data_IF_092413160568
#
_entry.id   IF_092413160568
#
_cell.length_a   1.000
_cell.length_b   1.000
_cell.length_c   1.000
_cell.angle_alpha   90.00
_cell.angle_beta   90.00
_cell.angle_gamma   90.00
#
_symmetry.space_group_name_H-M   'P 1'
#
loop_
_entity.id
_entity.type
_entity.pdbx_description
1 polymer ?
#
# COMPACT_ATOMS: atom_id res chain seq x y z
N UNK A 1 22.48 8.08 11.88
CA UNK A 1 22.53 7.08 10.97
C UNK A 1 22.16 7.70 9.35
N UNK A 2 23.01 7.26 8.63
CA UNK A 2 22.44 7.56 6.77
C UNK A 2 21.66 7.88 6.17
N UNK A 3 20.98 8.57 5.55
CA UNK A 3 19.63 8.62 5.07
C UNK A 3 19.53 8.07 3.61
N UNK A 4 18.83 6.94 4.21
CA UNK A 4 18.60 5.95 2.69
C UNK A 4 17.39 6.19 1.58
N UNK A 5 17.67 5.77 0.49
CA UNK A 5 16.38 5.50 -0.79
C UNK A 5 15.75 4.10 -0.45
N UNK A 6 14.09 4.68 -1.21
CA UNK A 6 13.57 3.18 -0.41
C UNK A 6 12.16 3.54 -1.32
N UNK A 7 11.37 2.61 -1.56
CA UNK A 7 9.70 2.37 -1.89
C UNK A 7 9.19 1.91 -0.62
N UNK A 8 8.00 2.95 -0.42
CA UNK A 8 7.02 2.65 0.64
C UNK A 8 5.78 2.38 -0.66
N UNK A 9 5.09 0.64 -0.70
CA UNK A 9 3.86 0.63 -0.58
C UNK A 9 2.77 0.85 0.24
N UNK A 10 1.99 1.36 0.42
CA UNK A 10 1.14 2.01 1.09
C UNK A 10 -0.12 1.63 0.36
N UNK A 11 -0.96 0.85 1.43
CA UNK A 11 -2.64 -0.02 1.49
C UNK A 11 -2.92 0.59 2.82
N UNK A 12 -3.91 1.74 2.79
CA UNK A 12 -4.93 2.40 4.17
C UNK A 12 -6.05 2.13 3.60
N UNK A 13 -6.81 2.45 4.76
CA UNK A 13 -8.30 2.48 4.79
C UNK A 13 -9.27 3.15 6.22
N UNK A 14 -9.42 4.08 5.64
CA UNK A 14 -10.33 5.57 6.19
C UNK A 14 -10.82 6.49 5.37
N UNK A 15 -12.06 6.75 6.41
CA UNK A 15 -12.58 6.46 8.08
C UNK A 15 -13.42 5.08 7.48
N UNK A 16 -13.53 4.38 8.94
CA UNK A 16 -14.63 3.36 8.69
C UNK A 16 -14.70 2.39 9.75
N UNK A 17 -15.30 1.13 9.69
CA UNK A 17 -15.38 -0.09 10.52
C UNK A 17 -14.38 -1.13 10.44
N UNK A 18 -13.89 -1.47 9.19
CA UNK A 18 -12.46 -1.94 8.75
C UNK A 18 -11.49 -1.10 8.87
N UNK A 19 -10.41 -1.42 9.59
CA UNK A 19 -8.75 -0.36 9.53
C UNK A 19 -7.87 -1.30 9.21
N UNK A 20 -7.41 -0.81 8.04
CA UNK A 20 -5.77 -1.25 7.14
C UNK A 20 -5.05 0.04 7.37
N UNK A 21 -3.64 -0.33 7.81
CA UNK A 21 -2.88 0.94 7.47
C UNK A 21 -1.24 0.33 7.38
N UNK A 22 -1.34 -0.39 6.14
CA UNK A 22 -0.15 -1.52 5.95
C UNK A 22 0.64 -0.90 4.88
N UNK A 23 1.93 -0.91 5.17
CA UNK A 23 3.37 -0.23 4.25
C UNK A 23 4.09 -1.17 4.13
N UNK A 24 4.63 -1.05 3.13
CA UNK A 24 6.11 -2.60 2.59
C UNK A 24 6.69 -1.60 2.13
N UNK A 25 8.49 -1.49 3.13
CA UNK A 25 9.41 -0.59 2.99
C UNK A 25 10.13 -1.89 1.85
N UNK A 26 10.75 -1.13 0.83
CA UNK A 26 11.11 -2.02 -0.50
C UNK A 26 12.82 -1.13 -0.93
N UNK A 27 13.68 -1.72 -1.27
CA UNK A 27 14.58 -1.76 -1.78
C UNK A 27 15.02 -0.95 -2.93
N UNK A 28 13.64 -1.99 -3.82
CA UNK A 28 13.62 -2.31 -5.03
C UNK A 28 11.99 -2.27 -5.57
N UNK A 29 11.96 -2.04 -7.08
CA UNK A 29 10.98 -1.79 -7.56
C UNK A 29 10.10 -4.03 -7.78
N UNK A 30 10.89 -4.68 -7.90
CA UNK A 30 10.79 -6.06 -7.95
C UNK A 30 10.42 -6.26 -6.54
N UNK A 31 10.10 -5.86 -5.48
CA UNK A 31 9.91 -6.34 -3.97
C UNK A 31 8.43 -5.86 -3.54
N UNK A 32 8.48 -4.14 -4.40
CA UNK A 32 7.40 -3.61 -4.20
C UNK A 32 6.23 -4.65 -5.24
N UNK A 33 6.56 -5.13 -6.08
CA UNK A 33 5.76 -5.65 -7.03
C UNK A 33 5.31 -6.89 -6.00
N UNK A 34 6.39 -7.69 -5.75
CA UNK A 34 6.15 -8.89 -4.71
C UNK A 34 5.11 -8.55 -3.30
N UNK A 35 5.34 -7.63 -2.52
CA UNK A 35 4.57 -7.09 -1.55
C UNK A 35 3.28 -7.13 -1.48
N UNK A 36 3.30 -6.47 -2.91
CA UNK A 36 1.53 -5.50 -3.84
C UNK A 36 0.77 -7.19 -3.73
N UNK A 37 1.64 -8.30 -4.49
CA UNK A 37 0.89 -9.25 -4.69
C UNK A 37 0.68 -10.18 -3.67
N UNK A 38 1.70 -10.31 -2.51
CA UNK A 38 1.53 -10.89 -1.60
C UNK A 38 0.08 -10.42 -0.79
N UNK A 39 -0.13 -9.05 -0.50
CA UNK A 39 -1.18 -8.23 0.34
C UNK A 39 -2.20 -8.41 -0.72
N UNK A 40 -2.49 -8.76 -1.98
CA UNK A 40 -3.47 -9.14 -2.35
C UNK A 40 -3.91 -10.63 -2.70
N UNK A 41 -3.17 -11.57 -1.67
CA UNK A 41 -3.67 -13.08 -1.92
C UNK A 41 -4.54 -13.03 -0.56
N UNK A 42 -4.36 -11.45 0.03
CA UNK A 42 -5.72 -11.91 0.96
C UNK A 42 -7.01 -11.54 0.39
N UNK A 43 -8.17 -12.38 0.62
CA UNK A 43 -9.24 -11.84 0.02
C UNK A 43 -9.85 -10.52 0.49
N UNK A 44 -9.33 -10.47 1.88
CA UNK A 44 -9.74 -9.46 2.23
C UNK A 44 -9.61 -7.94 2.19
N UNK A 45 -8.12 -7.77 1.07
CA UNK A 45 -7.35 -6.30 0.63
C UNK A 45 -8.40 -6.46 -0.59
N UNK A 46 -8.67 -7.32 -1.61
CA UNK A 46 -9.38 -7.09 -2.77
C UNK A 46 -11.13 -6.39 -2.44
N UNK A 47 -11.24 -6.92 -1.18
CA UNK A 47 -12.64 -6.41 -0.59
C UNK A 47 -13.02 -5.27 0.14
N UNK A 48 -11.58 -4.61 0.78
CA UNK A 48 -11.16 -3.26 0.94
C UNK A 48 -11.11 -2.07 -0.01
N UNK A 49 -10.40 -2.98 -1.02
CA UNK A 49 -9.91 -1.99 -2.23
C UNK A 49 -11.21 -1.25 -3.18
N UNK A 50 -12.03 -2.72 -3.38
CA UNK A 50 -13.61 -2.56 -3.91
C UNK A 50 -14.59 -1.79 -3.41
N UNK A 51 -14.80 -2.19 -2.19
CA UNK A 51 -15.99 -1.38 -1.00
C UNK A 51 -15.71 -0.11 -0.56
N UNK A 52 -14.32 0.07 -0.08
CA UNK A 52 -13.97 1.28 0.31
C UNK A 52 -13.91 2.26 -0.85
N UNK A 53 -12.81 1.68 -2.16
CA UNK A 53 -12.74 2.63 -2.79
C UNK A 53 -12.17 3.93 -2.78
N UNK A 54 -12.87 5.38 -2.68
CA UNK A 54 -12.58 6.63 -2.52
C UNK A 54 -12.02 6.25 -1.05
N UNK A 55 -12.56 5.80 -0.12
CA UNK A 55 -12.06 6.00 1.30
C UNK A 55 -10.47 4.16 1.52
N UNK A 56 -10.35 3.77 0.47
CA UNK A 56 -8.80 3.05 0.19
C UNK A 56 -7.61 4.32 -0.40
N UNK A 57 -6.83 3.83 0.32
CA UNK A 57 -5.31 4.50 -0.31
C UNK A 57 -4.19 3.36 -0.76
N UNK A 58 -4.11 4.06 -2.08
CA UNK A 58 -3.24 2.93 -2.66
C UNK A 58 -2.56 3.67 -3.27
N UNK A 59 -1.26 3.73 -2.68
CA UNK A 59 0.09 4.32 -3.31
C UNK A 59 1.68 3.77 -3.52
N UNK A 60 2.00 4.00 -4.24
CA UNK A 60 3.90 3.87 -3.94
C UNK A 60 4.31 5.13 -4.20
N UNK A 61 4.85 5.12 -2.54
CA UNK A 61 5.97 6.38 -2.40
C UNK A 61 7.58 6.02 -2.53
N UNK A 62 8.15 7.23 -2.84
CA UNK A 62 9.48 7.24 -3.41
C UNK A 62 10.41 7.80 -2.58
N UNK A 63 10.85 7.03 -1.60
CA UNK A 63 11.88 8.03 -0.94
C UNK A 63 13.30 8.39 -1.36
N UNK A 64 13.60 9.74 -1.54
CA UNK A 64 15.25 9.43 -2.29
C UNK A 64 16.38 10.02 -0.68
N UNK A 65 17.25 9.58 -0.58
CA UNK A 65 17.73 9.88 0.90
C UNK A 65 17.10 10.37 1.93
N UNK A 66 15.74 9.58 2.22
CA UNK A 66 14.88 10.01 3.41
C UNK A 66 14.11 10.69 3.30
N UNK A 67 14.20 11.79 2.28
CA UNK A 67 12.88 12.33 1.83
C UNK A 67 11.99 11.83 0.76
N UNK A 68 10.72 12.16 0.63
CA UNK A 68 9.58 11.60 0.03
C UNK A 68 9.38 12.65 -1.19
N UNK A 69 10.11 11.61 -2.64
CA UNK A 69 10.25 13.17 -3.52
C UNK A 69 9.24 12.65 -4.80
N UNK A 70 8.24 11.57 -4.12
CA UNK A 70 7.19 11.29 -5.46
C UNK A 70 6.13 10.18 -4.48
N UNK A 71 5.23 10.65 -4.79
CA UNK A 71 4.07 10.07 -4.16
C UNK A 71 2.64 9.19 -5.27
N UNK A 72 2.74 7.97 -5.54
CA UNK A 72 1.60 7.10 -6.89
C UNK A 72 0.47 6.85 -6.58
N UNK A 73 -0.54 7.90 -6.68
CA UNK A 73 -1.54 6.93 -6.74
C UNK A 73 -1.67 5.22 -7.69
N UNK A 74 -1.77 4.28 -7.27
CA UNK A 74 -1.71 2.89 -7.41
C UNK A 74 -3.42 2.56 -8.08
N UNK A 75 -4.44 3.35 -8.14
CA UNK A 75 -5.47 2.94 -8.53
C UNK A 75 -5.95 2.82 -10.13
N UNK A 76 -5.34 3.53 -10.97
CA UNK A 76 -5.65 3.19 -12.01
C UNK A 76 -4.90 2.68 -12.96
N UNK A 77 -3.67 1.99 -12.37
CA UNK A 77 -3.31 0.67 -12.36
C UNK A 77 -3.65 -0.31 -12.33
N UNK A 78 -4.77 -0.21 -11.00
CA UNK A 78 -4.89 -2.00 -10.35
C UNK A 78 -6.39 -2.35 -11.19
N UNK A 79 -6.32 -3.43 -11.54
CA UNK A 79 -7.76 -3.94 -11.57
C UNK A 79 -7.99 -5.30 -10.90
N UNK A 80 -9.48 -5.30 -10.78
CA UNK A 80 -9.60 -6.36 -10.05
C UNK A 80 -10.60 -7.08 -11.48
N UNK A 81 -10.06 -8.68 -11.11
CA UNK A 81 -11.14 -9.60 -11.98
C UNK A 81 -11.56 -10.26 -10.61
N UNK A 82 -12.63 -10.94 -11.31
CA UNK A 82 -13.89 -11.50 -10.37
C UNK A 82 -14.54 -12.62 -11.39
N UNK A 83 -14.01 -14.15 -11.72
CA UNK A 83 -14.71 -14.79 -12.55
C UNK A 83 -16.27 -14.79 -12.51
N UNK A 84 -16.99 -14.45 -14.04
CA UNK A 84 -18.10 -14.11 -14.52
C UNK A 84 -18.61 -12.49 -14.33
N UNK A 85 -18.09 -11.72 -13.77
CA UNK A 85 -18.02 -10.52 -13.53
C UNK A 85 -17.41 -9.72 -14.97
N UNK A 86 -17.40 -8.37 -15.64
CA UNK A 86 -16.49 -7.47 -16.04
C UNK A 86 -15.66 -7.28 -15.13
N UNK A 87 -14.34 -6.75 -15.58
CA UNK A 87 -13.03 -6.23 -15.30
C UNK A 87 -13.43 -5.08 -14.61
N UNK A 88 -13.36 -5.00 -13.25
CA UNK A 88 -13.25 -3.46 -12.33
C UNK A 88 -12.00 -2.66 -12.32
N UNK A 89 -12.56 -1.48 -13.03
CA UNK A 89 -11.00 -0.76 -12.62
C UNK A 89 -11.35 0.45 -12.04
N UNK A 90 -10.03 1.60 -11.62
CA UNK A 90 -10.60 2.55 -10.82
C UNK A 90 -9.99 3.89 -11.28
N UNK A 91 -10.97 5.05 -11.43
CA UNK A 91 -10.59 6.33 -11.31
C UNK A 91 -9.09 6.67 -10.46
N UNK A 92 -8.87 7.56 -11.02
CA UNK A 92 -7.31 8.28 -10.13
C UNK A 92 -8.26 9.21 -8.89
N UNK A 93 -9.67 9.00 -8.70
CA UNK A 93 -10.06 8.85 -6.95
C UNK A 93 -10.25 8.01 -5.97
N UNK A 94 -9.93 6.25 -6.60
CA UNK A 94 -10.31 5.29 -6.41
C UNK A 94 -11.86 5.08 -6.09
N UNK A 95 -12.19 5.48 -7.12
CA UNK A 95 -13.80 4.94 -7.41
C UNK A 95 -13.74 3.93 -8.57
N UNK A 96 -14.37 2.44 -7.86
CA UNK A 96 -14.15 1.55 -9.09
C UNK A 96 -15.84 1.89 -10.12
N UNK A 97 -15.09 1.59 -11.26
CA UNK A 97 -15.73 1.26 -12.19
C UNK A 97 -15.79 -0.02 -13.02
N UNK A 98 -16.94 -0.46 -14.04
CA UNK A 98 -16.54 -1.54 -15.06
C UNK A 98 -17.44 -2.77 -14.11
N UNK A 99 -17.78 -2.39 -13.09
CA UNK A 99 -18.64 -3.50 -12.10
C UNK A 99 -19.61 -4.31 -12.91
N UNK A 100 -20.82 -2.87 -13.18
CA UNK A 100 -22.59 -3.04 -13.32
C UNK A 100 -22.73 -2.54 -14.67
N UNK A 101 -21.41 -2.51 -15.74
CA UNK A 101 -22.06 -2.61 -17.70
C UNK A 101 -22.94 -3.49 -17.61
N UNK A 102 -23.77 -2.52 -18.25
CA UNK A 102 -25.13 -3.14 -19.02
C UNK A 102 -26.31 -3.82 -17.60
N UNK A 103 -26.24 -3.16 -15.98
CA UNK A 103 -27.39 -3.45 -15.02
C UNK A 103 -27.99 -2.08 -15.24
N UNK A 104 -29.32 -2.51 -14.78
CA UNK A 104 -30.34 -1.91 -14.62
C UNK A 104 -30.10 -0.83 -13.66
N UNK A 105 -29.38 -1.54 -12.03
CA UNK A 105 -29.29 -0.30 -10.59
C UNK A 105 -28.18 -0.99 -10.34
N UNK A 106 -27.14 -0.66 -10.90
CA UNK A 106 -25.78 -0.61 -10.87
C UNK A 106 -25.41 -0.31 -9.66
N UNK A 107 -25.68 0.12 -8.42
CA UNK A 107 -25.14 0.16 -6.70
C UNK A 107 -25.90 -0.79 -6.21
N UNK A 108 -27.28 -1.64 -6.64
CA UNK A 108 -26.88 -2.58 -6.08
C UNK A 108 -26.66 -4.23 -6.79
N UNK A 109 -25.44 -3.99 -7.66
CA UNK A 109 -24.88 -4.92 -8.06
C UNK A 109 -23.51 -4.77 -7.27
N UNK A 110 -23.12 -3.07 -7.22
CA UNK A 110 -22.22 -3.18 -6.04
C UNK A 110 -21.88 -3.70 -4.75
N UNK A 111 -22.83 -3.40 -4.10
CA UNK A 111 -23.38 -4.02 -3.22
C UNK A 111 -23.03 -4.89 -2.69
N UNK A 112 -23.92 -5.54 -3.45
CA UNK A 112 -24.22 -7.84 -3.60
C UNK A 112 -22.70 -8.27 -3.88
N UNK A 113 -21.58 -7.48 -4.70
CA UNK A 113 -20.46 -7.94 -5.42
C UNK A 113 -19.35 -7.68 -3.30
N UNK A 114 -19.76 -6.06 -3.31
CA UNK A 114 -18.49 -5.92 -2.03
C UNK A 114 -19.02 -6.95 -0.87
N UNK A 115 -20.44 -7.86 -0.85
CA UNK A 115 -21.12 -8.34 0.61
C UNK A 115 -20.97 -9.62 0.28
N UNK A 116 -20.38 -10.51 -0.94
CA UNK A 116 -19.70 -11.50 -1.38
C UNK A 116 -18.44 -11.92 -1.73
N UNK A 117 -17.59 -10.70 -1.81
CA UNK A 117 -16.04 -10.68 -1.27
C UNK A 117 -16.05 -10.71 0.24
N UNK A 118 -16.72 -9.77 0.55
CA UNK A 118 -16.26 -9.66 2.37
C UNK A 118 -16.61 -11.25 3.02
N UNK A 119 -17.88 -11.59 2.29
CA UNK A 119 -17.77 -13.22 2.36
C UNK A 119 -17.36 -14.01 2.29
N UNK A 120 -16.57 -13.86 1.70
CA UNK A 120 -15.32 -14.85 1.10
C UNK A 120 -15.69 -16.19 -0.07
N UNK A 121 -16.89 -15.70 -0.62
CA UNK A 121 -17.43 -16.19 -1.87
C UNK A 121 -17.08 -16.53 -3.31
N UNK A 122 -15.86 -15.70 -3.18
CA UNK A 122 -15.12 -15.23 -4.53
C UNK A 122 -13.59 -15.67 -4.47
N UNK A 123 -13.22 -16.03 -2.91
CA UNK A 123 -11.81 -15.91 -2.44
C UNK A 123 -10.52 -16.95 -4.11
N UNK A 124 -11.31 -18.09 -4.45
CA UNK A 124 -10.68 -18.57 -4.97
C UNK A 124 -10.86 -18.20 -6.72
N UNK A 125 -11.63 -16.61 -6.67
CA UNK A 125 -12.18 -16.11 -7.96
C UNK A 125 -11.71 -15.06 -8.33
N UNK A 126 -11.27 -13.97 -7.58
CA UNK A 126 -10.65 -12.69 -7.65
C UNK A 126 -9.00 -13.25 -7.33
N UNK A 127 -8.77 -12.08 -8.21
CA UNK A 127 -7.43 -11.31 -8.57
C UNK A 127 -7.40 -10.20 -9.28
N UNK A 128 -6.45 -9.41 -7.72
CA UNK A 128 -6.44 -8.62 -8.47
C UNK A 128 -4.86 -8.19 -9.25
N UNK A 129 -4.78 -7.24 -10.34
CA UNK A 129 -3.51 -7.06 -11.18
C UNK A 129 -3.18 -5.88 -11.66
N UNK A 130 -1.88 -5.25 -10.97
CA UNK A 130 -1.25 -3.77 -10.96
C UNK A 130 -0.17 -4.27 -11.97
N UNK A 131 -0.77 -2.84 -13.02
CA UNK A 131 0.34 -2.76 -14.99
C UNK A 131 1.61 -2.03 -13.87
N UNK A 132 2.05 -2.89 -13.65
CA UNK A 132 3.63 -2.10 -13.38
C UNK A 132 4.03 -1.60 -14.57
N UNK A 133 4.33 -1.59 -15.37
CA UNK A 133 4.78 -1.25 -16.77
C UNK A 133 4.23 0.46 -17.06
N UNK A 134 2.74 0.54 -16.84
CA UNK A 134 2.02 1.73 -16.45
C UNK A 134 2.64 2.63 -15.67
N UNK A 135 3.05 2.20 -14.42
CA UNK A 135 3.24 2.71 -13.49
C UNK A 135 5.08 3.66 -13.34
N UNK A 136 5.19 4.96 -13.50
CA UNK A 136 5.95 5.91 -13.75
C UNK A 136 6.89 5.88 -12.20
N UNK A 137 7.28 5.27 -11.87
CA UNK A 137 8.25 4.81 -10.62
C UNK A 137 9.13 5.05 -11.41
N UNK A 138 10.22 5.97 -10.61
CA UNK A 138 11.44 6.66 -10.93
C UNK A 138 12.16 5.60 -9.85
N UNK A 139 13.73 5.33 -10.74
CA UNK A 139 14.34 4.30 -9.55
C UNK A 139 15.19 5.25 -8.42
N UNK A 140 15.65 4.19 -7.65
CA UNK A 140 16.18 4.57 -6.17
C UNK A 140 17.35 5.18 -6.68
N UNK A 141 18.01 6.19 -5.92
CA UNK A 141 19.38 6.63 -6.49
C UNK A 141 20.10 6.62 -4.73
N UNK A 142 21.37 6.17 -4.59
CA UNK A 142 21.90 6.49 -3.98
C UNK A 142 22.09 5.22 -2.43
N UNK A 143 21.95 5.52 -1.13
CA UNK A 143 22.36 4.45 -0.62
C UNK A 143 21.01 3.56 -0.52
N UNK A 144 20.87 2.45 -0.95
CA UNK A 144 19.44 1.92 -0.77
C UNK A 144 19.35 1.22 0.97
N UNK A 145 17.73 0.93 0.96
CA UNK A 145 17.50 0.66 2.08
C UNK A 145 17.39 -1.25 1.97
N UNK A 146 18.35 -1.85 3.34
CA UNK A 146 18.49 -3.06 2.99
C UNK A 146 18.02 -3.38 4.31
N UNK A 147 17.89 -4.97 4.42
CA UNK A 147 17.09 -5.71 5.87
C UNK A 147 18.28 -5.08 7.38
N UNK A 148 17.46 -4.83 8.41
CA UNK A 148 18.24 -4.20 9.09
C UNK A 148 18.52 -2.83 9.13
N UNK A 149 18.10 -1.82 8.08
CA UNK A 149 18.13 -0.43 8.10
C UNK A 149 16.90 -0.30 8.64
N UNK A 150 16.82 0.84 9.33
CA UNK A 150 15.49 1.61 9.88
C UNK A 150 15.39 2.96 8.82
N UNK A 151 14.09 3.00 8.19
CA UNK A 151 14.12 4.15 7.64
C UNK A 151 12.43 5.43 8.08
N UNK A 152 13.07 6.51 8.01
CA UNK A 152 11.54 7.71 8.80
C UNK A 152 10.46 7.55 7.55
N UNK A 153 9.38 7.19 8.01
CA UNK A 153 7.71 7.66 6.96
C UNK A 153 7.10 9.01 7.15
N UNK A 154 6.69 9.57 6.41
CA UNK A 154 6.45 10.72 6.27
C UNK A 154 7.26 11.97 5.77
N UNK A 155 5.98 13.08 5.49
CA UNK A 155 6.87 14.16 5.41
C UNK A 155 8.16 15.04 6.29
N UNK A 156 8.02 14.49 7.23
CA UNK A 156 9.10 15.49 8.76
C UNK A 156 10.62 15.78 8.55
N UNK A 157 10.78 16.42 9.07
CA UNK A 157 12.23 16.74 8.37
C UNK A 157 12.90 15.80 9.41
N UNK A 158 14.25 14.93 8.74
CA UNK A 158 15.26 14.16 9.55
C UNK A 158 15.35 14.50 10.70
N UNK A 159 15.63 13.54 11.73
CA UNK A 159 15.86 13.79 12.91
C UNK A 159 17.68 13.87 13.00
N UNK A 160 18.13 14.69 14.25
CA UNK A 160 18.68 14.69 14.61
C UNK A 160 19.39 13.08 15.87
N UNK A 161 20.09 12.82 14.88
CA UNK A 161 19.84 10.89 15.72
C UNK A 161 22.04 11.04 16.48
N UNK A 162 22.16 12.01 16.12
CA UNK A 162 23.41 12.17 17.37
C UNK A 162 22.93 11.85 18.26
N UNK A 163 21.76 12.15 19.16
CA UNK A 163 21.47 11.71 20.73
C UNK A 163 21.34 10.42 20.89
N UNK A 164 21.09 9.21 19.67
CA UNK A 164 20.55 8.06 19.96
C UNK A 164 21.87 7.22 20.18
N UNK A 165 23.18 7.87 20.22
CA UNK A 165 24.69 7.22 20.69
C UNK A 165 24.73 6.83 21.83
N UNK A 166 24.92 5.38 22.18
CA UNK A 166 24.78 4.99 23.09
C UNK A 166 24.08 4.11 23.77
N UNK A 167 23.40 4.58 23.65
CA UNK A 167 21.77 3.38 23.88
C UNK A 167 22.00 1.98 23.15
N UNK A 168 21.43 0.75 24.34
CA UNK A 168 21.10 -0.16 23.60
C UNK A 168 20.77 -0.45 22.86
N UNK A 169 20.24 -2.10 21.87
CA UNK A 169 19.29 -2.05 20.84
C UNK A 169 17.97 -2.35 21.12
N UNK A 170 17.90 -2.63 22.54
CA UNK A 170 16.01 -2.36 22.73
C UNK A 170 15.77 -1.14 22.88
N UNK A 171 16.76 -0.35 23.95
CA UNK A 171 16.33 1.47 23.73
C UNK A 171 16.47 1.89 22.49
N UNK A 172 17.16 1.87 21.70
CA UNK A 172 17.32 2.30 20.61
C UNK A 172 16.39 2.27 19.48
N UNK A 173 15.45 0.99 19.58
CA UNK A 173 14.10 -0.08 18.59
C UNK A 173 13.23 1.13 19.01
N UNK A 174 13.05 1.56 20.14
CA UNK A 174 11.71 2.36 21.35
C UNK A 174 11.69 3.19 20.54
N UNK A 175 13.06 4.25 20.99
CA UNK A 175 13.45 5.52 20.40
C UNK A 175 13.47 5.69 18.47
N UNK A 176 13.59 5.19 18.30
CA UNK A 176 13.38 4.87 16.66
C UNK A 176 11.84 4.82 16.43
N UNK A 177 11.37 4.47 16.60
CA UNK A 177 9.59 3.82 16.60
C UNK A 177 9.09 5.01 16.90
N UNK A 178 9.02 5.79 18.06
CA UNK A 178 8.86 7.14 18.68
C UNK A 178 8.80 8.09 18.01
N UNK A 179 9.95 8.20 17.19
CA UNK A 179 10.45 9.16 15.95
C UNK A 179 9.52 8.84 14.80
N UNK A 180 9.16 7.55 14.27
CA UNK A 180 8.32 7.26 13.48
C UNK A 180 9.60 6.89 12.46
N UNK A 181 10.21 6.41 12.96
CA UNK A 181 11.05 5.48 11.72
C UNK A 181 10.69 3.53 11.99
N UNK A 182 10.55 2.92 11.20
CA UNK A 182 10.57 2.15 10.37
C UNK A 182 11.20 0.57 10.36
N UNK A 183 11.46 -0.39 11.20
CA UNK A 183 12.37 -1.41 10.06
C UNK A 183 12.11 -1.86 8.64
N UNK A 184 13.29 -1.91 7.78
CA UNK A 184 13.06 -2.08 6.45
C UNK A 184 11.87 -3.93 6.65
N UNK A 185 11.00 -3.58 6.11
CA UNK A 185 10.03 -4.83 5.69
C UNK A 185 8.46 -4.29 5.63
N UNK A 186 8.20 -5.36 6.17
CA UNK A 186 5.98 -4.92 6.11
C UNK A 186 5.64 -4.43 7.60
N UNK A 187 4.91 -3.55 7.82
CA UNK A 187 4.06 -3.00 9.12
C UNK A 187 2.76 -3.04 8.43
N UNK A 188 1.77 -3.28 9.57
CA UNK A 188 0.33 -2.68 9.34
C UNK A 188 0.44 -2.13 11.09
N UNK A 189 -0.13 -0.88 10.96
CA UNK A 189 0.00 0.01 11.67
C UNK A 189 -1.50 -0.32 12.40
N UNK A 190 -2.24 -0.05 13.49
CA UNK A 190 -3.11 -0.41 14.28
C UNK A 190 -4.13 1.28 13.46
N UNK A 191 -4.81 1.08 13.03
CA UNK A 191 -5.55 2.29 12.40
C UNK A 191 -6.45 3.31 13.72
#
# INVERSE_FOLDING_TARGET
MVPKSFYDVRFGVSPGGARKDAHHICGSLDEAVAALDSEFEESISAWLLFGYGRGADLALDVYQQGERVRSIDLHPFTTIRVDGYPDITFRRSGEPTGHAVGADDPEKVRTALADAMFAGDFDDRTEVVVDWAGVPAPPLVGDIAEHGDYVKLGDGPLDDLADLDGLDEDELEDELIDRGYVEYGDHDFEA
#
